data_IF_711527496686
#
_entry.id   IF_711527496686
#
_cell.length_a   1.000
_cell.length_b   1.000
_cell.length_c   1.000
_cell.angle_alpha   90.00
_cell.angle_beta   90.00
_cell.angle_gamma   90.00
#
_symmetry.space_group_name_H-M   'P 1'
#
loop_
_entity.id
_entity.type
_entity.pdbx_description
1 polymer ?
#
# COMPACT_ATOMS: atom_id res chain seq x y z
N UNK A 1 -15.22 -13.99 12.56
CA UNK A 1 -13.82 -12.77 13.05
C UNK A 1 -13.90 -12.40 11.46
N UNK A 2 -14.03 -10.71 12.13
CA UNK A 2 -14.28 -9.90 10.87
C UNK A 2 -12.35 -9.69 10.68
N UNK A 3 -11.65 -10.32 10.16
CA UNK A 3 -9.97 -9.53 10.04
C UNK A 3 -10.24 -8.42 9.82
N UNK A 4 -9.78 -7.43 10.43
CA UNK A 4 -9.50 -5.62 10.00
C UNK A 4 -8.30 -5.72 9.53
N UNK A 5 -8.68 -5.93 7.88
CA UNK A 5 -6.87 -5.84 7.42
C UNK A 5 -6.41 -4.14 7.45
N UNK A 6 -5.30 -4.47 8.05
CA UNK A 6 -4.42 -3.27 8.69
C UNK A 6 -4.12 -2.56 7.09
N UNK A 7 -3.98 -1.04 7.79
CA UNK A 7 -2.91 -0.33 6.06
C UNK A 7 -2.17 -0.57 5.55
N UNK A 8 -1.63 -1.40 6.42
CA UNK A 8 0.06 -2.22 5.54
C UNK A 8 -0.72 -3.43 4.74
N UNK A 9 -1.15 -4.06 5.12
CA UNK A 9 -1.66 -5.26 4.47
C UNK A 9 -2.53 -4.96 3.38
N UNK A 10 -3.71 -3.76 3.54
CA UNK A 10 -4.35 -3.32 2.35
C UNK A 10 -2.94 -2.97 1.40
N UNK A 11 -1.88 -1.94 1.76
CA UNK A 11 -0.69 -1.55 1.00
C UNK A 11 -0.38 -2.72 0.10
N UNK A 12 0.21 -3.50 0.49
CA UNK A 12 0.66 -4.85 0.06
C UNK A 12 -0.36 -5.57 -0.67
N UNK A 13 -1.64 -5.45 -0.73
CA UNK A 13 -2.54 -6.04 -1.92
C UNK A 13 -2.47 -5.44 -3.14
N UNK A 14 -2.99 -4.11 -2.56
CA UNK A 14 -2.81 -2.76 -3.78
C UNK A 14 -1.39 -2.76 -4.59
N UNK A 15 -0.64 -2.76 -4.02
CA UNK A 15 0.65 -2.89 -4.52
C UNK A 15 1.33 -4.37 -5.38
N UNK A 16 0.47 -5.36 -4.91
CA UNK A 16 0.92 -6.99 -5.43
C UNK A 16 -0.23 -7.07 -6.78
N UNK A 17 -1.56 -6.38 -6.58
CA UNK A 17 -2.31 -6.45 -7.83
C UNK A 17 -2.41 -5.63 -8.64
N UNK A 18 -1.24 -4.74 -8.83
CA UNK A 18 -0.81 -3.71 -9.96
C UNK A 18 -1.83 -2.72 -10.10
N UNK A 19 -2.34 -2.58 -9.49
CA UNK A 19 -3.59 -1.19 -9.32
C UNK A 19 -3.14 -0.07 -9.48
N UNK A 20 -1.66 -0.13 -8.65
CA UNK A 20 -1.32 1.71 -8.06
C UNK A 20 -0.07 1.67 -9.07
N UNK A 21 0.15 2.66 -9.55
CA UNK A 21 1.59 2.90 -10.17
C UNK A 21 2.75 3.84 -9.45
N UNK A 22 2.37 3.58 -8.36
CA UNK A 22 3.54 4.28 -6.98
C UNK A 22 2.91 4.19 -6.12
N UNK A 23 3.93 4.34 -4.74
CA UNK A 23 3.55 4.76 -3.67
C UNK A 23 2.51 5.95 -3.07
N UNK A 24 2.59 6.83 -4.03
CA UNK A 24 1.91 8.21 -3.93
C UNK A 24 -0.03 7.48 -4.51
N UNK A 25 0.10 6.96 -5.78
CA UNK A 25 -1.54 6.36 -5.67
C UNK A 25 -1.98 5.40 -5.09
N UNK A 26 -1.35 4.24 -4.22
CA UNK A 26 -1.43 3.51 -3.41
C UNK A 26 -1.61 4.17 -2.31
N UNK A 27 -1.33 5.40 -1.30
CA UNK A 27 -1.57 6.21 -0.13
C UNK A 27 -3.16 6.61 -1.05
N UNK A 28 -3.25 7.57 -2.01
CA UNK A 28 -4.75 8.19 -2.17
C UNK A 28 -5.39 6.99 -2.43
N UNK A 29 -5.66 5.97 -3.01
CA UNK A 29 -6.31 4.85 -2.97
C UNK A 29 -7.14 4.05 -1.04
N UNK A 30 -5.59 4.01 -0.38
CA UNK A 30 -6.11 4.01 0.85
C UNK A 30 -6.71 4.79 1.64
N UNK A 31 -6.27 6.09 1.51
CA UNK A 31 -7.24 7.23 2.11
C UNK A 31 -8.73 6.89 1.35
N UNK A 32 -8.82 6.99 0.20
CA UNK A 32 -10.22 6.78 -0.63
C UNK A 32 -10.83 5.45 0.01
N UNK A 33 -9.97 4.53 0.46
CA UNK A 33 -11.07 3.34 1.02
C UNK A 33 -11.35 3.68 2.79
N UNK A 34 -10.99 4.92 3.40
CA UNK A 34 -10.54 5.20 4.60
C UNK A 34 -9.86 4.72 5.49
N UNK A 35 -8.53 4.63 4.91
CA UNK A 35 -7.27 4.03 5.63
C UNK A 35 -6.44 5.66 5.59
N UNK A 36 -6.41 6.40 6.80
CA UNK A 36 -6.25 7.67 7.21
C UNK A 36 -4.78 8.05 7.59
N UNK A 37 -5.00 7.00 8.37
CA UNK A 37 -2.98 6.62 9.14
C UNK A 37 -2.38 6.04 8.24
N UNK A 38 -2.45 6.19 7.22
CA UNK A 38 -1.29 5.49 5.63
C UNK A 38 0.12 5.71 6.00
N UNK A 39 0.31 7.43 6.26
CA UNK A 39 1.66 7.90 6.35
C UNK A 39 1.98 7.62 7.57
N UNK A 40 1.04 7.13 8.67
CA UNK A 40 2.07 6.46 10.45
C UNK A 40 2.55 5.15 9.87
N UNK A 41 1.45 4.53 9.61
CA UNK A 41 2.17 2.95 8.58
C UNK A 41 3.32 2.76 7.84
N UNK A 42 3.39 3.44 6.09
CA UNK A 42 3.49 3.78 5.70
C UNK A 42 5.22 4.53 6.16
N UNK A 43 5.41 5.33 7.31
CA UNK A 43 6.60 6.09 7.44
C UNK A 43 8.13 4.85 7.11
N UNK A 44 8.01 4.30 7.70
CA UNK A 44 9.51 3.11 7.09
C UNK A 44 9.71 2.81 6.03
N UNK A 45 11.31 3.39 6.15
CA UNK A 45 12.08 3.38 4.22
C UNK A 45 12.25 1.76 3.67
N UNK A 46 11.87 0.85 4.61
CA UNK A 46 11.89 -0.50 4.30
C UNK A 46 10.34 -0.88 3.80
N UNK A 47 9.70 -0.14 4.32
CA UNK A 47 8.04 -0.61 4.16
C UNK A 47 7.87 0.33 2.73
N UNK A 48 8.87 1.53 2.48
CA UNK A 48 8.36 1.99 1.06
C UNK A 48 8.89 1.78 -0.19
N UNK A 49 10.15 0.64 0.50
CA UNK A 49 11.33 0.21 -0.32
C UNK A 49 10.65 -1.37 -0.77
N UNK A 50 9.67 -2.27 -0.06
CA UNK A 50 9.12 -3.30 -0.52
C UNK A 50 7.88 -2.71 -1.29
N UNK A 51 6.86 -1.66 -0.90
CA UNK A 51 6.38 -1.38 -1.73
C UNK A 51 6.48 -1.05 -3.14
N UNK A 52 7.38 0.14 -3.58
CA UNK A 52 8.11 0.48 -4.54
C UNK A 52 8.43 -1.15 -5.36
N UNK A 53 9.21 -2.07 -5.29
CA UNK A 53 9.57 -3.12 -5.15
C UNK A 53 8.49 -3.88 -5.89
N UNK A 54 7.79 -4.41 -5.14
CA UNK A 54 6.35 -5.40 -5.29
C UNK A 54 5.62 -4.33 -6.54
N UNK A 55 5.21 -2.79 -6.17
CA UNK A 55 4.68 -2.29 -7.68
C UNK A 55 5.50 -2.27 -8.52
N UNK A 56 6.63 -2.35 -9.19
CA UNK A 56 7.58 -2.55 -10.20
C UNK A 56 7.17 -4.01 -10.53
N UNK A 57 7.45 -4.97 -9.48
CA UNK A 57 6.98 -6.25 -10.00
C UNK A 57 5.86 -6.60 -10.47
N UNK A 58 5.12 -5.60 -9.77
CA UNK A 58 3.28 -6.04 -10.58
C UNK A 58 3.16 -5.51 -11.86
N UNK A 59 4.07 -4.32 -12.48
CA UNK A 59 3.84 -3.86 -13.44
C UNK A 59 4.57 -4.27 -15.11
N UNK A 60 5.41 -5.57 -14.98
CA UNK A 60 6.38 -6.02 -15.28
C UNK A 60 5.91 -7.80 -15.70
#
# INVERSE_FOLDING_TARGET
MTEQITTVERAFELARSGACNSVNDLRQRLRREGYDAVHLHLHGASINKQLVDLIHAAKG
#
